data_IF_667791948052
#
_entry.id   IF_667791948052
#
_cell.length_a   1.000
_cell.length_b   1.000
_cell.length_c   1.000
_cell.angle_alpha   90.00
_cell.angle_beta   90.00
_cell.angle_gamma   90.00
#
_symmetry.space_group_name_H-M   'P 1'
#
loop_
_entity.id
_entity.type
_entity.pdbx_description
1 polymer ?
#
# COMPACT_ATOMS: atom_id res chain seq x y z
N UNK A 1 -42.16 0.51 16.16
CA UNK A 1 -42.92 -0.50 17.28
C UNK A 1 -42.33 -1.36 16.75
N UNK A 2 -41.34 -2.24 16.98
CA UNK A 2 -41.09 -3.60 17.10
C UNK A 2 -39.55 -4.12 17.98
N UNK A 3 -39.50 -3.84 19.14
CA UNK A 3 -38.28 -4.08 20.05
C UNK A 3 -37.55 -5.52 19.75
N UNK A 4 -36.19 -5.76 20.25
CA UNK A 4 -36.03 -6.57 21.22
C UNK A 4 -35.73 -7.72 20.46
N UNK A 5 -34.30 -8.58 20.60
CA UNK A 5 -33.85 -8.85 21.81
C UNK A 5 -32.44 -10.01 21.38
N UNK A 6 -31.36 -9.34 21.81
CA UNK A 6 -30.24 -10.24 22.72
C UNK A 6 -30.86 -11.77 23.05
N UNK A 7 -29.63 -12.27 22.55
CA UNK A 7 -29.41 -13.53 23.24
C UNK A 7 -27.27 -13.31 23.48
N UNK A 8 -27.48 -13.60 24.60
CA UNK A 8 -25.88 -13.79 24.98
C UNK A 8 -25.84 -15.13 25.53
N UNK A 9 -24.86 -15.92 25.32
CA UNK A 9 -25.32 -17.13 25.71
C UNK A 9 -23.31 -17.44 25.92
N UNK A 10 -22.52 -17.51 27.44
CA UNK A 10 -21.92 -17.84 28.05
C UNK A 10 -22.19 -19.14 27.90
N UNK A 11 -20.97 -19.66 27.77
CA UNK A 11 -20.51 -21.33 28.74
C UNK A 11 -18.96 -21.38 28.75
N UNK A 12 -18.40 -20.94 29.94
CA UNK A 12 -17.69 -21.73 30.88
C UNK A 12 -16.69 -22.88 30.63
N UNK A 13 -15.80 -22.20 30.88
CA UNK A 13 -14.63 -23.59 31.71
C UNK A 13 -15.23 -25.11 31.90
N UNK A 14 -13.96 -25.53 31.35
CA UNK A 14 -13.26 -27.28 32.36
C UNK A 14 -11.75 -27.08 32.27
N UNK A 15 -11.35 -26.80 33.56
CA UNK A 15 -9.75 -27.06 34.00
C UNK A 15 -10.15 -28.91 34.01
N UNK A 16 -8.56 -28.99 33.66
CA UNK A 16 -8.27 -30.10 34.54
C UNK A 16 -6.75 -30.62 34.02
N UNK A 17 -5.59 -30.03 34.85
CA UNK A 17 -4.95 -31.26 35.56
C UNK A 17 -4.29 -32.16 35.62
N UNK A 18 -2.87 -32.24 34.99
CA UNK A 18 -2.26 -33.58 35.15
C UNK A 18 -0.74 -33.44 35.04
N UNK A 19 -0.17 -33.31 36.48
CA UNK A 19 0.97 -33.45 36.78
C UNK A 19 1.90 -34.42 35.99
N UNK A 20 3.19 -34.12 35.78
CA UNK A 20 3.94 -35.20 35.75
C UNK A 20 5.37 -34.71 35.57
N UNK A 21 6.19 -35.13 36.46
CA UNK A 21 7.59 -34.46 36.73
C UNK A 21 8.60 -35.52 35.94
N UNK A 22 10.00 -35.32 36.03
CA UNK A 22 10.80 -35.84 36.51
C UNK A 22 11.87 -34.90 35.35
N UNK A 23 12.65 -34.03 36.14
CA UNK A 23 14.36 -34.12 35.58
C UNK A 23 15.53 -35.46 36.52
N UNK A 24 16.49 -35.60 36.44
CA UNK A 24 17.47 -34.83 36.26
C UNK A 24 18.66 -35.88 34.63
N UNK A 25 19.26 -35.01 34.18
CA UNK A 25 20.87 -35.88 34.35
C UNK A 25 21.89 -35.11 33.16
N UNK A 26 22.48 -33.97 33.63
CA UNK A 26 24.16 -34.07 32.89
C UNK A 26 25.36 -34.80 33.72
N UNK A 27 26.10 -35.70 32.76
CA UNK A 27 27.29 -34.57 32.50
C UNK A 27 28.52 -34.49 31.59
N UNK A 28 29.01 -33.77 31.01
CA UNK A 28 30.25 -33.01 30.48
C UNK A 28 31.38 -34.11 31.09
N UNK A 29 32.48 -34.70 29.89
CA UNK A 29 33.15 -33.29 29.91
C UNK A 29 34.08 -33.91 28.56
N UNK A 30 34.70 -32.25 28.09
CA UNK A 30 36.26 -32.33 27.73
C UNK A 30 36.49 -32.82 26.71
N UNK A 31 37.29 -31.99 25.55
CA UNK A 31 38.66 -31.72 25.28
C UNK A 31 38.89 -30.85 24.02
N UNK A 32 39.54 -29.87 24.47
CA UNK A 32 40.15 -28.96 23.27
C UNK A 32 40.91 -29.64 22.78
N UNK A 33 41.88 -28.85 22.09
CA UNK A 33 42.08 -27.83 21.29
C UNK A 33 42.94 -28.28 19.32
N UNK A 34 42.99 -27.62 18.68
CA UNK A 34 43.77 -27.14 17.53
C UNK A 34 42.80 -26.18 16.39
N UNK A 35 43.40 -24.93 16.81
CA UNK A 35 44.01 -23.80 15.57
C UNK A 35 45.27 -23.97 14.63
N UNK A 36 45.85 -23.37 13.87
CA UNK A 36 44.95 -22.44 13.21
C UNK A 36 45.28 -22.72 11.71
N UNK A 37 44.48 -21.96 10.98
CA UNK A 37 45.54 -21.28 10.10
C UNK A 37 44.13 -20.44 9.21
N UNK A 38 44.62 -18.74 9.10
CA UNK A 38 43.96 -17.65 7.96
C UNK A 38 43.73 -18.27 6.90
N UNK A 39 42.69 -17.55 5.89
CA UNK A 39 42.87 -16.37 5.25
C UNK A 39 41.60 -15.88 4.76
N UNK A 40 41.83 -14.79 4.30
CA UNK A 40 40.89 -13.45 4.61
C UNK A 40 40.02 -14.07 3.28
N UNK A 41 38.73 -13.90 3.52
CA UNK A 41 37.56 -13.48 2.46
C UNK A 41 36.90 -12.28 3.09
N UNK A 42 36.58 -10.93 2.76
CA UNK A 42 36.05 -10.04 2.90
C UNK A 42 34.67 -10.63 3.13
N UNK A 43 33.62 -9.62 4.05
CA UNK A 43 32.13 -9.76 4.69
C UNK A 43 31.82 -9.21 3.30
N UNK A 44 30.92 -9.37 2.32
CA UNK A 44 30.41 -8.93 1.15
C UNK A 44 29.09 -8.42 2.35
N UNK A 45 28.45 -7.02 1.88
CA UNK A 45 27.69 -6.13 2.72
C UNK A 45 26.24 -7.21 3.10
N UNK A 46 25.72 -7.65 4.05
CA UNK A 46 24.75 -8.34 3.95
C UNK A 46 23.34 -7.52 3.18
N UNK A 47 22.93 -8.32 2.11
CA UNK A 47 21.80 -8.53 1.18
C UNK A 47 20.85 -8.58 1.97
N UNK A 48 20.09 -7.49 1.60
CA UNK A 48 18.77 -6.95 1.96
C UNK A 48 17.87 -7.78 2.34
N UNK A 49 16.58 -8.22 3.26
CA UNK A 49 15.97 -9.41 3.30
C UNK A 49 14.93 -9.44 2.00
N UNK A 50 14.77 -10.73 1.60
CA UNK A 50 13.81 -11.16 0.40
C UNK A 50 12.62 -10.70 1.30
N UNK A 51 11.85 -9.30 0.48
CA UNK A 51 10.17 -9.10 0.50
C UNK A 51 9.30 -10.67 0.10
N UNK A 52 8.98 -10.73 0.76
CA UNK A 52 8.31 -12.31 0.52
C UNK A 52 7.34 -12.01 -0.46
N UNK A 53 7.01 -12.62 -1.89
CA UNK A 53 6.20 -12.66 -2.95
C UNK A 53 4.66 -13.26 -2.10
N UNK A 54 3.87 -12.45 -1.64
CA UNK A 54 2.98 -12.27 -1.08
C UNK A 54 2.23 -12.69 -2.71
N UNK A 55 1.76 -13.40 -3.33
CA UNK A 55 0.63 -13.83 -4.91
C UNK A 55 0.69 -12.80 -5.40
N UNK A 56 1.06 -12.04 -6.26
CA UNK A 56 1.33 -11.16 -6.97
C UNK A 56 1.74 -11.31 -8.27
N UNK A 57 0.95 -12.22 -9.04
CA UNK A 57 1.62 -12.79 -10.57
C UNK A 57 0.51 -12.07 -11.43
N UNK A 58 0.41 -10.77 -11.01
CA UNK A 58 -0.42 -9.67 -11.66
C UNK A 58 -0.03 -8.16 -11.65
N UNK A 59 0.83 -8.10 -10.47
CA UNK A 59 0.92 -6.61 -9.95
C UNK A 59 2.39 -6.28 -10.18
N UNK A 60 3.30 -6.94 -11.15
CA UNK A 60 4.54 -5.93 -11.29
C UNK A 60 4.75 -4.18 -11.27
N UNK A 61 3.46 -3.85 -11.47
CA UNK A 61 3.39 -2.28 -11.78
C UNK A 61 2.52 -1.67 -10.98
N UNK A 62 3.05 -0.57 -10.30
CA UNK A 62 2.44 0.34 -8.63
C UNK A 62 1.09 0.80 -9.44
N UNK A 63 0.58 1.12 -8.79
CA UNK A 63 -0.58 2.21 -8.59
C UNK A 63 -0.69 3.27 -9.69
N UNK A 64 0.33 3.63 -9.68
CA UNK A 64 0.79 4.85 -10.68
C UNK A 64 0.74 4.47 -12.12
N UNK A 65 1.42 3.45 -12.21
CA UNK A 65 1.80 2.84 -13.41
C UNK A 65 0.48 2.01 -14.32
N UNK A 66 -0.10 1.48 -13.19
CA UNK A 66 -1.61 0.87 -13.30
C UNK A 66 -2.61 1.72 -14.26
N UNK A 67 -2.90 3.62 -13.59
CA UNK A 67 -3.35 4.22 -13.24
C UNK A 67 -2.92 5.40 -14.84
N UNK A 68 -1.56 5.30 -14.84
CA UNK A 68 -1.06 5.75 -16.40
C UNK A 68 -1.38 4.94 -17.21
N UNK A 69 -1.22 3.25 -17.12
CA UNK A 69 -2.11 2.41 -18.39
C UNK A 69 -3.81 2.09 -18.48
N UNK A 70 -4.25 2.55 -18.00
CA UNK A 70 -5.68 2.58 -17.79
C UNK A 70 -6.12 1.28 -17.24
N UNK A 71 -4.82 0.18 -16.85
CA UNK A 71 -5.16 -0.62 -16.25
C UNK A 71 -6.19 -0.99 -14.40
N UNK A 72 -7.36 -0.55 -15.11
CA UNK A 72 -8.87 -0.65 -13.82
C UNK A 72 -8.49 -1.59 -12.70
N UNK A 73 -8.45 -2.99 -13.39
CA UNK A 73 -8.63 -4.29 -12.74
C UNK A 73 -7.06 -4.35 -11.43
N UNK A 74 -6.22 -3.74 -12.31
CA UNK A 74 -4.59 -3.89 -11.37
C UNK A 74 -4.84 -2.45 -10.29
N UNK A 75 -5.86 -1.37 -10.93
CA UNK A 75 -5.81 -0.34 -9.75
C UNK A 75 -7.03 -0.45 -8.47
N UNK A 76 -8.29 -1.21 -9.05
CA UNK A 76 -8.85 -1.83 -8.03
C UNK A 76 -8.17 -3.01 -6.91
N UNK A 77 -7.29 -3.76 -7.78
CA UNK A 77 -6.83 -4.72 -6.88
C UNK A 77 -5.90 -3.95 -6.10
N UNK A 78 -4.65 -2.95 -6.22
CA UNK A 78 -4.03 -2.03 -5.47
C UNK A 78 -4.68 -1.53 -4.36
N UNK A 79 -5.78 -0.82 -4.61
CA UNK A 79 -6.86 -0.38 -3.53
C UNK A 79 -7.41 -1.38 -2.36
N UNK A 80 -7.42 -2.62 -3.29
CA UNK A 80 -8.25 -3.94 -2.12
C UNK A 80 -6.82 -4.12 -1.46
N UNK A 81 -5.52 -3.86 -1.56
CA UNK A 81 -4.25 -4.43 -1.07
C UNK A 81 -4.12 -3.44 -0.01
N UNK A 82 -4.82 -2.56 0.06
CA UNK A 82 -4.48 -1.65 0.75
C UNK A 82 -3.41 -0.07 0.48
N UNK A 83 -3.23 -0.28 -0.92
CA UNK A 83 -2.54 1.10 -1.32
C UNK A 83 -3.62 2.39 -1.06
N UNK A 84 -2.99 3.56 -0.35
CA UNK A 84 -3.55 4.22 -0.68
C UNK A 84 -4.43 5.24 -1.72
N UNK A 85 -5.47 5.42 -2.09
CA UNK A 85 -5.40 6.07 -3.40
C UNK A 85 -5.26 7.75 -3.59
N UNK A 86 -4.45 7.95 -2.65
CA UNK A 86 -3.75 9.49 -2.75
C UNK A 86 -2.25 8.96 -2.28
N UNK A 87 -1.80 7.61 -2.61
CA UNK A 87 -0.29 7.51 -2.63
C UNK A 87 0.61 8.58 -3.28
N UNK A 88 1.48 8.91 -3.24
CA UNK A 88 2.42 9.97 -3.74
C UNK A 88 3.96 8.86 -4.35
N UNK A 89 3.81 9.16 -5.80
CA UNK A 89 5.33 9.08 -6.21
C UNK A 89 6.24 9.81 -5.87
N UNK A 90 7.39 9.10 -6.23
CA UNK A 90 8.62 9.86 -6.00
C UNK A 90 8.51 12.02 -6.45
N UNK A 91 7.96 12.29 -7.51
CA UNK A 91 7.31 13.38 -7.75
C UNK A 91 6.19 13.97 -7.54
N UNK A 92 6.12 13.65 -6.13
CA UNK A 92 4.90 13.90 -5.16
C UNK A 92 3.12 13.78 -6.37
N UNK A 93 3.23 12.83 -7.47
CA UNK A 93 2.12 12.48 -8.10
C UNK A 93 1.32 11.66 -7.68
N UNK A 94 -0.57 12.03 -7.68
CA UNK A 94 -1.49 11.05 -6.98
C UNK A 94 -1.43 9.77 -8.41
N UNK A 95 -2.06 8.35 -8.45
CA UNK A 95 -2.39 8.21 -9.16
C UNK A 95 -3.44 8.82 -10.40
N UNK A 96 -4.50 9.45 -9.60
CA UNK A 96 -5.28 10.24 -10.28
C UNK A 96 -4.25 11.09 -11.46
N UNK A 97 -3.41 11.59 -10.87
CA UNK A 97 -2.55 12.35 -11.96
C UNK A 97 -2.18 11.99 -12.99
N UNK A 98 -1.73 10.39 -12.83
CA UNK A 98 -0.88 9.37 -13.62
C UNK A 98 -2.65 9.50 -15.09
N UNK A 99 -3.42 9.40 -14.38
CA UNK A 99 -4.73 9.05 -15.37
C UNK A 99 -5.61 10.15 -16.07
N UNK A 100 -5.26 11.33 -15.12
CA UNK A 100 -6.01 12.45 -15.70
C UNK A 100 -4.85 12.64 -16.53
N UNK A 101 -3.84 12.38 -16.77
CA UNK A 101 -2.53 12.67 -18.00
C UNK A 101 -2.80 12.22 -19.40
N UNK A 102 -3.45 10.88 -18.91
CA UNK A 102 -3.45 9.49 -20.15
C UNK A 102 -4.53 9.85 -20.63
N UNK A 103 -5.75 10.77 -20.14
CA UNK A 103 -7.11 10.53 -20.33
C UNK A 103 -8.44 8.97 -19.96
N UNK A 104 -7.58 8.23 -18.94
CA UNK A 104 -8.37 7.34 -18.48
C UNK A 104 -9.33 7.23 -17.72
N UNK A 105 -10.67 8.32 -18.05
CA UNK A 105 -11.73 8.28 -17.66
C UNK A 105 -12.21 7.31 -16.66
N UNK A 106 -12.31 6.32 -17.01
CA UNK A 106 -12.81 4.94 -16.11
C UNK A 106 -11.70 4.53 -14.69
N UNK A 107 -10.52 4.85 -14.97
CA UNK A 107 -9.97 4.95 -13.63
C UNK A 107 -9.95 6.16 -12.83
N UNK A 108 -10.32 7.22 -13.67
CA UNK A 108 -10.26 8.74 -12.89
C UNK A 108 -11.98 8.43 -12.23
N UNK A 109 -12.47 8.00 -12.68
CA UNK A 109 -14.31 7.95 -12.20
C UNK A 109 -14.03 6.95 -11.03
N UNK A 110 -13.50 5.50 -10.83
CA UNK A 110 -12.91 4.87 -10.00
C UNK A 110 -12.61 5.42 -8.80
N UNK A 111 -11.17 6.16 -9.30
CA UNK A 111 -10.11 7.19 -8.14
C UNK A 111 -11.34 7.99 -7.48
N UNK A 112 -11.92 9.10 -8.01
CA UNK A 112 -12.74 9.91 -7.27
C UNK A 112 -13.55 9.09 -6.62
N UNK A 113 -14.22 7.60 -7.17
CA UNK A 113 -15.33 6.86 -6.04
C UNK A 113 -14.60 6.40 -5.06
N UNK A 114 -13.32 6.03 -4.77
CA UNK A 114 -12.64 5.85 -3.77
C UNK A 114 -12.08 6.61 -3.14
N UNK A 115 -12.58 8.28 -2.80
CA UNK A 115 -12.07 9.32 -2.16
C UNK A 115 -10.85 10.06 -2.97
N UNK A 116 -10.28 9.88 -4.33
CA UNK A 116 -9.03 11.02 -4.60
C UNK A 116 -9.43 12.34 -4.13
N UNK A 117 -8.28 12.77 -3.79
CA UNK A 117 -7.79 14.24 -4.25
C UNK A 117 -8.40 14.74 -5.37
N UNK A 118 -8.95 15.47 -5.52
CA UNK A 118 -8.77 16.26 -6.88
C UNK A 118 -8.02 17.29 -7.26
N UNK A 119 -7.78 17.69 -6.11
CA UNK A 119 -6.69 19.03 -6.20
C UNK A 119 -5.45 19.18 -5.35
N UNK A 120 -5.16 18.01 -5.40
CA UNK A 120 -3.96 17.18 -5.02
C UNK A 120 -2.98 18.04 -5.54
N UNK A 121 -1.59 18.50 -4.53
CA UNK A 121 -0.81 19.21 -5.79
C UNK A 121 0.84 18.26 -5.94
N UNK A 122 1.41 18.06 -6.82
CA UNK A 122 2.54 17.54 -6.80
C UNK A 122 3.84 18.50 -6.79
N UNK A 123 5.03 17.93 -6.64
CA UNK A 123 5.83 19.20 -6.39
C UNK A 123 6.64 20.20 -7.04
N UNK A 124 5.45 20.07 -8.53
CA UNK A 124 5.67 21.63 -8.90
C UNK A 124 4.22 22.13 -9.15
N UNK A 125 3.27 21.74 -7.44
CA UNK A 125 1.87 22.53 -7.36
C UNK A 125 1.10 21.93 -8.13
N UNK A 126 1.30 21.26 -9.43
CA UNK A 126 0.35 20.76 -10.86
C UNK A 126 -0.25 20.05 -9.82
N UNK A 127 -2.05 20.19 -10.30
CA UNK A 127 -2.98 19.31 -9.85
C UNK A 127 -3.40 18.84 -11.23
N UNK A 128 -3.92 17.45 -10.74
CA UNK A 128 -4.84 16.61 -11.90
C UNK A 128 -5.31 17.18 -13.11
N UNK A 129 -6.05 17.91 -12.48
CA UNK A 129 -6.70 18.83 -13.97
C UNK A 129 -5.74 19.36 -14.73
N UNK A 130 -4.55 20.02 -14.33
CA UNK A 130 -3.78 20.98 -15.07
C UNK A 130 -2.80 20.29 -15.42
N UNK A 131 -2.38 18.75 -15.70
CA UNK A 131 -2.22 17.66 -16.16
C UNK A 131 -3.11 17.29 -17.05
N UNK A 132 -4.74 17.15 -17.19
CA UNK A 132 -5.49 16.40 -18.23
C UNK A 132 -5.23 17.31 -19.61
N UNK A 133 -5.04 16.27 -20.87
CA UNK A 133 -4.42 17.20 -21.57
C UNK A 133 -5.84 16.67 -22.80
N UNK A 134 -6.82 16.31 -22.29
CA UNK A 134 -7.75 16.23 -23.34
C UNK A 134 -8.72 17.00 -22.71
N UNK A 135 -10.26 17.78 -23.10
CA UNK A 135 -10.59 18.03 -22.99
C UNK A 135 -12.30 17.55 -22.24
N UNK A 136 -11.70 16.32 -21.91
CA UNK A 136 -13.47 15.10 -22.14
C UNK A 136 -12.55 14.84 -20.43
N UNK A 137 -11.53 14.88 -20.12
CA UNK A 137 -11.10 14.53 -18.64
C UNK A 137 -11.12 15.53 -18.18
N UNK A 138 -10.52 16.80 -18.34
CA UNK A 138 -10.79 18.30 -18.04
C UNK A 138 -12.31 18.12 -17.59
N UNK A 139 -12.95 18.14 -18.15
CA UNK A 139 -14.62 18.38 -17.97
C UNK A 139 -15.09 17.57 -16.89
N UNK A 140 -14.68 16.47 -16.95
CA UNK A 140 -14.62 15.12 -16.05
C UNK A 140 -14.27 15.68 -14.29
N UNK A 141 -13.05 15.94 -14.50
CA UNK A 141 -12.28 16.56 -13.39
C UNK A 141 -12.93 17.98 -12.56
N UNK A 142 -13.30 18.37 -13.44
CA UNK A 142 -14.11 19.64 -13.57
C UNK A 142 -15.41 19.69 -12.52
N UNK A 143 -16.50 18.57 -12.63
CA UNK A 143 -17.29 18.30 -12.94
C UNK A 143 -17.53 17.72 -11.21
N UNK A 144 -16.49 17.45 -11.04
CA UNK A 144 -16.53 16.91 -9.72
C UNK A 144 -15.81 17.64 -8.45
N UNK A 145 -15.35 18.73 -8.99
CA UNK A 145 -14.55 19.95 -8.39
C UNK A 145 -12.71 20.16 -7.97
N UNK A 146 -12.11 19.18 -9.30
CA UNK A 146 -11.38 19.53 -9.77
C UNK A 146 -10.70 20.79 -9.88
N UNK A 147 -9.94 21.67 -9.50
CA UNK A 147 -9.22 22.91 -9.90
C UNK A 147 -7.94 23.15 -10.40
N UNK A 148 -7.17 23.99 -11.32
CA UNK A 148 -6.35 24.11 -11.65
C UNK A 148 -5.19 24.48 -10.32
N UNK A 149 -4.21 24.43 -10.69
CA UNK A 149 -2.98 25.55 -9.73
C UNK A 149 -3.27 26.83 -9.21
N UNK A 150 -3.69 27.35 -10.35
CA UNK A 150 -3.85 29.06 -10.77
C UNK A 150 -5.14 29.36 -9.77
N UNK A 151 -6.46 28.27 -9.96
CA UNK A 151 -7.45 28.48 -9.55
C UNK A 151 -7.44 28.49 -7.99
N UNK A 152 -6.58 27.37 -7.14
CA UNK A 152 -6.42 26.99 -6.28
C UNK A 152 -5.60 28.31 -5.40
N UNK A 153 -4.76 28.82 -5.48
CA UNK A 153 -3.67 30.12 -5.69
C UNK A 153 -4.83 31.32 -5.28
N UNK A 154 -5.63 31.67 -6.20
CA UNK A 154 -6.71 32.86 -6.34
C UNK A 154 -7.25 32.30 -5.69
N UNK A 155 -7.64 31.26 -4.61
CA UNK A 155 -8.83 31.55 -3.96
C UNK A 155 -7.69 31.41 -2.12
N UNK A 156 -6.55 31.22 -2.05
CA UNK A 156 -6.44 31.33 -1.03
C UNK A 156 -5.57 32.42 -0.58
N UNK A 157 -6.26 33.68 -1.34
CA UNK A 157 -5.66 34.85 -1.37
C UNK A 157 -6.81 35.84 -0.19
#
# INVERSE_FOLDING_TARGET
>A
MFTMKQLITTIAAVLLVGCGEAQPSAPSPEAKPVEPVAEAAQPEPPSEPPSEPTTAKALDISIHAAARQGKIEAVKQHLTDGVGVNAKSERGRTPLHSAAREGHKEVIELLIAKGADMNAKDDDGTTPLDMADDKETADLLRKHGGKTKKELEDEGK
#
